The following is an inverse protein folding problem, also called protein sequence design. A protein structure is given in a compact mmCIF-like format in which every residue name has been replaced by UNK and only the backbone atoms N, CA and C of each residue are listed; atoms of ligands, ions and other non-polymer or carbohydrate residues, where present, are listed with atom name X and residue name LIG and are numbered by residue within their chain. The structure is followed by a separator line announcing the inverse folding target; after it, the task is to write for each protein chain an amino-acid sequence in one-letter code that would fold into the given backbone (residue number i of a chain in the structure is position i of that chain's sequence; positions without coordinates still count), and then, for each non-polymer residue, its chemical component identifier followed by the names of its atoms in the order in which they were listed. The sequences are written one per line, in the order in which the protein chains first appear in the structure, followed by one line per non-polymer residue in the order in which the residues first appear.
data_IF_923010991024
#
_entry.id   IF_923010991024
#
_cell.length_a   1.000
_cell.length_b   1.000
_cell.length_c   1.000
_cell.angle_alpha   90.00
_cell.angle_beta   90.00
_cell.angle_gamma   90.00
#
_symmetry.space_group_name_H-M   'P 1'
#
loop_
_entity.id
_entity.type
_entity.pdbx_description
1 polymer ?
#
# COMPACT_ATOMS: atom_id res chain seq x y z
N UNK A 1 22.54 6.86 3.28
CA UNK A 1 21.54 7.76 3.93
C UNK A 1 20.53 7.14 4.13
N UNK A 2 19.96 6.55 3.39
CA UNK A 2 18.79 5.59 3.38
C UNK A 2 18.92 4.16 4.63
N UNK A 3 19.75 3.89 4.22
CA UNK A 3 20.48 2.83 4.66
C UNK A 3 20.87 2.85 6.33
N UNK A 4 21.27 4.11 6.75
CA UNK A 4 21.37 4.42 8.34
C UNK A 4 19.85 4.70 8.46
N UNK A 5 19.02 5.00 8.22
CA UNK A 5 17.50 5.03 8.69
C UNK A 5 16.95 4.19 9.05
N UNK A 6 16.81 2.99 7.71
CA UNK A 6 16.51 1.71 7.62
C UNK A 6 17.09 0.96 9.05
N UNK A 7 18.68 0.82 9.47
CA UNK A 7 19.22 0.09 10.22
C UNK A 7 18.96 0.33 11.69
N UNK A 8 18.41 1.35 11.75
CA UNK A 8 18.04 1.78 13.34
C UNK A 8 16.64 1.38 13.77
N UNK A 9 15.60 1.12 12.43
CA UNK A 9 14.19 1.23 13.14
C UNK A 9 13.92 -0.45 12.90
N UNK A 10 15.38 -1.02 11.99
CA UNK A 10 15.34 -2.71 11.80
C UNK A 10 16.47 -3.26 11.91
N UNK A 11 16.88 -3.80 12.75
CA UNK A 11 18.30 -3.94 12.98
C UNK A 11 18.46 -5.60 12.22
N UNK A 12 19.70 -5.46 11.60
CA UNK A 12 19.54 -6.43 10.17
C UNK A 12 20.51 -7.60 11.66
N UNK A 13 19.47 -8.43 12.10
CA UNK A 13 19.65 -9.76 13.07
C UNK A 13 19.42 -11.41 12.07
N UNK A 14 19.97 -11.96 12.00
CA UNK A 14 19.57 -13.28 10.56
C UNK A 14 18.45 -13.89 10.98
N UNK A 15 17.54 -13.20 10.37
CA UNK A 15 15.81 -13.74 11.06
C UNK A 15 15.73 -14.11 9.50
N UNK A 16 14.92 -14.80 8.93
CA UNK A 16 14.24 -16.17 7.79
C UNK A 16 14.23 -14.36 6.96
N UNK A 17 14.41 -14.24 5.53
CA UNK A 17 14.15 -13.42 4.69
C UNK A 17 12.67 -12.89 4.49
N UNK A 18 11.82 -14.06 4.69
CA UNK A 18 10.27 -13.68 4.55
C UNK A 18 9.95 -12.40 5.82
N UNK A 19 10.37 -13.10 7.16
CA UNK A 19 9.84 -11.66 8.96
C UNK A 19 10.63 -10.55 8.14
N UNK A 20 11.52 -10.50 7.89
CA UNK A 20 12.28 -9.15 7.17
C UNK A 20 11.54 -8.38 6.70
N UNK A 21 11.06 -8.84 5.18
CA UNK A 21 10.39 -8.21 4.12
C UNK A 21 9.00 -7.94 4.94
N UNK A 22 8.38 -8.71 5.42
CA UNK A 22 7.37 -8.60 6.09
C UNK A 22 7.28 -7.15 7.11
N UNK A 23 8.56 -7.05 7.82
CA UNK A 23 8.51 -5.87 8.54
C UNK A 23 8.77 -4.75 7.98
N UNK A 24 9.44 -4.94 6.91
CA UNK A 24 9.49 -4.04 6.17
C UNK A 24 8.34 -2.97 5.34
N UNK A 25 7.45 -4.38 4.48
CA UNK A 25 6.45 -3.77 3.61
C UNK A 25 5.51 -2.96 4.95
N UNK A 26 4.81 -3.68 5.95
CA UNK A 26 3.93 -2.81 6.63
C UNK A 26 4.34 -1.60 7.41
N UNK A 27 5.57 -1.62 7.41
CA UNK A 27 6.17 -0.04 7.95
C UNK A 27 6.23 0.91 7.32
N UNK A 28 6.41 0.41 5.45
CA UNK A 28 6.29 0.89 4.60
C UNK A 28 4.89 0.97 3.92
N UNK A 29 4.16 0.56 4.36
CA UNK A 29 2.61 0.89 4.09
C UNK A 29 1.79 1.85 5.08
N UNK A 30 2.19 2.11 6.29
CA UNK A 30 2.05 3.14 7.34
C UNK A 30 2.19 4.06 6.97
N UNK A 31 3.67 4.46 6.59
CA UNK A 31 4.08 5.60 5.78
C UNK A 31 2.97 6.25 5.03
N UNK A 32 3.07 5.26 3.87
CA UNK A 32 2.04 5.37 2.61
C UNK A 32 0.85 5.94 2.99
N UNK A 33 0.00 5.55 3.81
CA UNK A 33 -1.11 5.60 4.47
C UNK A 33 -1.28 6.97 4.81
N UNK A 34 -0.38 6.87 5.91
CA UNK A 34 -0.40 8.36 6.23
C UNK A 34 0.05 9.69 5.58
N UNK A 35 0.67 9.62 4.66
CA UNK A 35 1.61 10.51 4.05
C UNK A 35 0.56 10.89 2.70
N UNK A 36 -0.18 10.12 2.35
CA UNK A 36 -1.04 9.90 1.20
C UNK A 36 -2.74 10.54 1.81
N UNK A 37 -2.96 9.90 2.53
CA UNK A 37 -3.91 9.88 3.57
C UNK A 37 -3.87 11.97 3.95
N UNK A 38 -2.49 12.43 4.27
CA UNK A 38 -2.41 13.85 4.70
C UNK A 38 -2.38 14.42 3.03
N UNK A 39 -1.96 14.16 1.87
CA UNK A 39 -1.98 14.71 0.83
C UNK A 39 -3.85 15.18 0.25
N UNK A 40 -4.57 13.71 0.78
CA UNK A 40 -5.68 13.35 0.12
C UNK A 40 -6.82 14.94 1.25
N UNK A 41 -6.38 14.47 2.04
CA UNK A 41 -7.03 15.93 2.66
C UNK A 41 -6.44 17.18 2.00
N UNK A 42 -5.74 17.44 1.76
CA UNK A 42 -4.88 19.24 1.66
C UNK A 42 -5.75 19.11 0.02
N UNK A 43 -5.22 18.21 -0.85
CA UNK A 43 -6.27 18.53 -2.02
C UNK A 43 -7.22 18.57 -2.35
N UNK A 44 -8.04 17.78 -1.55
CA UNK A 44 -9.71 17.97 -2.25
C UNK A 44 -10.42 19.45 -1.17
N UNK A 45 -9.65 19.78 -0.25
CA UNK A 45 -9.66 21.11 0.49
C UNK A 45 -9.71 21.99 -0.32
N UNK A 46 -8.17 22.14 -1.01
CA UNK A 46 -8.16 22.75 -2.38
C UNK A 46 -8.94 22.95 -3.52
N UNK A 47 -8.83 21.73 -3.73
CA UNK A 47 -9.84 21.38 -4.63
C UNK A 47 -11.08 22.10 -4.85
N UNK A 48 -11.83 21.76 -3.99
CA UNK A 48 -13.42 22.40 -3.42
C UNK A 48 -12.97 23.63 -3.51
N UNK A 49 -11.82 24.48 -2.64
CA UNK A 49 -11.73 25.85 -2.30
C UNK A 49 -11.82 26.90 -3.86
N UNK A 50 -11.00 26.07 -4.92
CA UNK A 50 -10.01 26.84 -6.25
C UNK A 50 -11.50 26.30 -7.42
N UNK A 51 -12.58 25.11 -6.99
CA UNK A 51 -13.14 24.83 -8.18
C UNK A 51 -12.82 24.15 -9.48
N UNK A 52 -11.74 23.28 -8.82
CA UNK A 52 -10.78 22.99 -9.61
C UNK A 52 -11.11 21.64 -10.01
N UNK A 53 -12.01 20.42 -11.17
CA UNK A 53 -12.00 19.55 -11.30
C UNK A 53 -10.99 18.51 -11.35
N UNK A 54 -9.39 19.48 -12.14
CA UNK A 54 -8.35 18.65 -11.97
C UNK A 54 -7.79 17.79 -11.06
N UNK A 55 -7.71 18.98 -10.22
CA UNK A 55 -7.50 18.63 -8.56
C UNK A 55 -8.23 18.00 -7.64
N UNK A 56 -9.39 17.93 -8.03
CA UNK A 56 -10.59 16.98 -7.40
C UNK A 56 -9.78 15.60 -7.78
N UNK A 57 -9.77 15.60 -9.07
CA UNK A 57 -9.78 13.63 -9.76
C UNK A 57 -8.12 13.35 -9.70
N UNK A 58 -7.04 14.65 -8.82
CA UNK A 58 -6.17 14.09 -8.57
C UNK A 58 -6.33 13.69 -7.28
N UNK A 59 -6.88 14.38 -6.02
CA UNK A 59 -7.08 14.28 -5.06
C UNK A 59 -7.88 12.42 -4.79
N UNK A 60 -9.15 12.08 -5.77
CA UNK A 60 -9.05 10.99 -5.39
C UNK A 60 -7.94 9.76 -6.14
N UNK A 61 -7.33 9.91 -7.15
CA UNK A 61 -6.16 8.99 -7.31
C UNK A 61 -5.40 9.19 -6.21
N UNK A 62 -4.86 10.06 -5.09
CA UNK A 62 -4.02 9.60 -4.22
C UNK A 62 -4.71 9.00 -3.08
N UNK A 63 -6.68 9.00 -3.17
CA UNK A 63 -7.20 7.95 -1.98
C UNK A 63 -7.20 7.00 -2.91
N UNK A 64 -7.11 6.17 -3.98
CA UNK A 64 -6.78 5.49 -4.29
C UNK A 64 -5.36 4.64 -3.54
N UNK A 65 -4.25 5.16 -3.68
CA UNK A 65 -3.26 4.94 -3.05
C UNK A 65 -2.93 4.51 -1.99
N UNK A 66 -4.19 5.23 -0.81
CA UNK A 66 -4.48 5.04 0.49
C UNK A 66 -5.24 3.57 0.70
N UNK A 67 -6.03 3.61 -0.07
CA UNK A 67 -6.74 1.90 -0.24
C UNK A 67 -5.85 0.66 -0.54
N UNK A 68 -4.85 1.26 -1.35
CA UNK A 68 -3.89 -0.05 -2.16
C UNK A 68 -2.78 0.27 -1.59
N UNK A 69 -2.65 0.95 -0.52
CA UNK A 69 -1.28 0.81 0.78
C UNK A 69 -1.88 0.08 2.06
N UNK A 70 -3.54 0.21 2.35
CA UNK A 70 -4.16 -0.26 2.97
C UNK A 70 -4.11 -1.86 2.80
N UNK A 71 -4.35 -2.12 1.46
CA UNK A 71 -4.91 -3.83 1.09
C UNK A 71 -3.33 -4.25 1.10
N UNK A 72 -1.84 -3.60 0.87
CA UNK A 72 -0.55 -4.20 1.23
C UNK A 72 -0.72 -4.57 2.66
N UNK A 73 -0.78 -4.13 3.69
CA UNK A 73 -0.65 -3.85 5.36
C UNK A 73 -1.84 -5.44 5.39
N UNK A 74 -2.85 -5.26 4.83
CA UNK A 74 -3.25 -6.48 4.90
C UNK A 74 -2.97 -7.80 4.51
N UNK A 75 -2.63 -7.48 3.37
CA UNK A 75 -1.79 -8.97 2.71
C UNK A 75 -0.73 -8.97 3.26
N UNK A 76 -0.17 -8.67 4.23
CA UNK A 76 1.49 -8.85 4.63
C UNK A 76 1.47 -9.43 6.26
N UNK A 77 -0.07 -9.09 6.67
CA UNK A 77 -0.60 -8.89 7.79
C UNK A 77 -1.31 -10.72 7.85
N UNK A 78 -1.93 -10.95 6.79
CA UNK A 78 -2.08 -12.76 6.40
C UNK A 78 -0.92 -13.47 6.06
N UNK A 79 -0.42 -12.69 5.71
CA UNK A 79 0.66 -14.05 5.08
C UNK A 79 1.74 -14.06 6.11
N UNK A 80 1.31 -13.28 7.44
CA UNK A 80 2.52 -13.67 8.74
C UNK A 80 1.53 -14.50 9.72
N UNK A 81 0.41 -14.85 9.09
CA UNK A 81 -0.87 -15.75 9.64
C UNK A 81 -0.21 -17.51 9.86
N UNK A 82 -0.20 -18.19 11.23
CA UNK A 82 0.69 -19.74 10.78
C UNK A 82 -0.10 -20.46 10.39
N UNK A 83 0.26 -21.89 10.11
CA UNK A 83 -0.49 -22.66 9.10
C UNK A 83 -2.33 -22.86 10.18
N UNK A 84 -3.18 -23.12 9.64
CA UNK A 84 -4.26 -23.41 10.29
C UNK A 84 -4.76 -24.67 9.40
N UNK A 85 -6.03 -25.25 9.97
CA UNK A 85 -6.33 -26.60 9.50
C UNK A 85 -6.92 -26.26 7.91
N UNK A 86 -7.24 -24.98 7.52
CA UNK A 86 -8.00 -24.85 6.09
C UNK A 86 -6.81 -24.50 5.19
N UNK A 87 -5.77 -24.16 5.64
CA UNK A 87 -4.21 -23.97 4.90
C UNK A 87 -3.14 -24.79 5.22
N UNK A 88 -3.28 -26.29 5.67
CA UNK A 88 -2.13 -26.86 5.70
C UNK A 88 -0.89 -26.60 5.37
N UNK A 89 -0.71 -25.33 4.22
CA UNK A 89 0.83 -25.13 3.95
C UNK A 89 0.98 -23.69 3.93
N UNK A 90 0.37 -23.16 5.12
CA UNK A 90 0.34 -21.49 5.68
C UNK A 90 -0.32 -20.76 4.56
N UNK A 91 -0.11 -19.49 5.40
CA UNK A 91 -0.87 -18.11 4.84
C UNK A 91 0.02 -17.28 3.65
N UNK A 92 1.37 -17.89 3.41
CA UNK A 92 2.40 -17.09 3.11
C UNK A 92 2.77 -16.95 1.95
N UNK A 93 1.56 -16.92 1.10
CA UNK A 93 1.35 -16.84 -0.43
C UNK A 93 0.37 -15.33 -0.61
N UNK A 94 -0.34 -15.09 1.06
CA UNK A 94 -1.42 -14.02 0.73
C UNK A 94 -1.06 -12.60 0.22
N UNK A 95 0.29 -12.42 0.27
CA UNK A 95 1.34 -11.31 -0.27
C UNK A 95 0.86 -11.28 -1.57
N UNK A 96 1.29 -11.99 -2.68
CA UNK A 96 0.87 -12.26 -3.52
C UNK A 96 -0.07 -12.28 -4.23
N UNK A 97 -1.45 -12.84 -3.75
CA UNK A 97 -2.74 -12.64 -4.06
C UNK A 97 -2.75 -11.32 -3.83
N UNK A 98 -2.57 -10.17 -2.90
CA UNK A 98 -2.94 -9.06 -2.39
C UNK A 98 -2.64 -8.17 -3.89
N UNK A 99 -1.05 -8.22 -4.31
CA UNK A 99 -0.16 -7.81 -4.98
C UNK A 99 -0.95 -8.09 -6.61
N UNK A 100 -1.81 -8.92 -6.81
CA UNK A 100 -2.55 -9.22 -7.91
C UNK A 100 -3.51 -8.68 -8.33
N UNK A 101 -4.23 -8.41 -7.13
CA UNK A 101 -5.48 -7.33 -7.02
C UNK A 101 -5.39 -5.83 -7.13
N UNK A 102 -4.19 -5.62 -6.94
CA UNK A 102 -3.65 -3.92 -6.81
C UNK A 102 -3.49 -4.21 -8.85
N UNK A 103 -2.92 -4.90 -8.93
CA UNK A 103 -2.32 -4.86 -10.42
C UNK A 103 -3.69 -4.77 -11.17
N UNK A 104 -4.73 -5.72 -11.01
CA UNK A 104 -5.81 -5.85 -11.41
C UNK A 104 -6.36 -4.14 -11.24
N UNK A 105 -6.40 -4.05 -10.35
CA UNK A 105 -6.87 -2.54 -9.99
C UNK A 105 -6.13 -1.06 -10.70
N UNK A 106 -4.80 -1.90 -11.19
CA UNK A 106 -3.93 -0.56 -11.75
C UNK A 106 -4.50 -0.65 -13.14
N UNK A 107 -4.61 -1.60 -13.78
CA UNK A 107 -4.79 -2.02 -15.08
C UNK A 107 -6.56 -1.52 -15.44
N UNK A 108 -7.53 -1.29 -14.72
CA UNK A 108 -8.94 -0.51 -14.45
C UNK A 108 -8.50 0.57 -14.59
N UNK A 109 -7.72 1.14 -13.52
CA UNK A 109 -7.69 2.72 -13.54
C UNK A 109 -6.76 3.05 -14.44
N UNK A 110 -5.89 2.20 -15.41
CA UNK A 110 -5.14 2.84 -16.48
C UNK A 110 -6.09 3.17 -17.38
N UNK A 111 -7.25 2.18 -17.62
CA UNK A 111 -8.14 2.33 -18.76
C UNK A 111 -9.01 3.56 -18.84
N UNK A 112 -9.10 3.32 -17.50
CA UNK A 112 -10.29 4.65 -17.45
C UNK A 112 -9.80 5.99 -16.93
N UNK A 113 -8.68 6.13 -17.16
CA UNK A 113 -7.99 7.71 -17.46
C UNK A 113 -7.45 7.65 -18.98
N UNK A 114 -7.47 6.64 -19.74
CA UNK A 114 -7.38 6.76 -20.89
C UNK A 114 -8.80 6.92 -21.63
N UNK A 115 -9.80 6.28 -21.16
CA UNK A 115 -11.08 6.87 -21.57
C UNK A 115 -11.85 8.38 -21.01
N UNK A 116 -10.74 8.99 -19.71
CA UNK A 116 -11.48 9.96 -19.49
C UNK A 116 -10.48 11.30 -19.31
N UNK A 117 -9.70 11.22 -20.57
CA UNK A 117 -8.37 12.12 -21.51
C UNK A 117 -8.73 12.51 -22.90
#
# INVERSE_FOLDING_TARGET
MFQKITNYFVPNTREFSQTYRNKIGVYQGWISVGINGLLFVIKIIMGIMIGAVSLIADALHTLSDVVTSSIVIWGFKQAEKPADMEHPYGHGRAEYIATLIIAILLCVAGIEIIEAS
#
